data_IF_696628382403
#
_entry.id   IF_696628382403
#
_cell.length_a   1.000
_cell.length_b   1.000
_cell.length_c   1.000
_cell.angle_alpha   90.00
_cell.angle_beta   90.00
_cell.angle_gamma   90.00
#
_symmetry.space_group_name_H-M   'P 1'
#
loop_
_entity.id
_entity.type
_entity.pdbx_description
1 polymer ?
#
# COMPACT_ATOMS: atom_id res chain seq x y z
N UNK A 1 36.11 -58.39 -36.28
CA UNK A 1 36.10 -58.47 -34.70
C UNK A 1 35.38 -57.10 -34.53
N UNK A 2 34.17 -56.76 -34.68
CA UNK A 2 33.43 -55.25 -34.48
C UNK A 2 33.23 -55.27 -32.96
N UNK A 3 33.60 -54.33 -32.12
CA UNK A 3 33.59 -54.22 -30.34
C UNK A 3 32.33 -53.15 -30.41
N UNK A 4 31.51 -53.45 -30.32
CA UNK A 4 29.88 -52.82 -30.14
C UNK A 4 29.73 -51.84 -28.94
N UNK A 5 30.26 -51.19 -28.87
CA UNK A 5 30.23 -50.47 -27.37
C UNK A 5 28.87 -49.76 -27.09
N UNK A 6 28.08 -50.66 -26.11
CA UNK A 6 26.57 -49.87 -25.85
C UNK A 6 26.84 -48.64 -25.14
N UNK A 7 26.17 -46.89 -25.30
CA UNK A 7 25.94 -45.87 -24.52
C UNK A 7 24.46 -46.29 -24.12
N UNK A 8 24.70 -46.47 -22.61
CA UNK A 8 23.64 -46.67 -21.86
C UNK A 8 23.13 -45.02 -21.31
N UNK A 9 21.74 -44.36 -21.89
CA UNK A 9 21.35 -43.49 -21.42
C UNK A 9 20.58 -43.47 -20.03
N UNK A 10 21.29 -43.24 -19.12
CA UNK A 10 20.58 -42.71 -17.95
C UNK A 10 20.24 -41.64 -17.41
N UNK A 11 19.74 -41.18 -17.95
CA UNK A 11 18.59 -39.64 -18.01
C UNK A 11 17.59 -39.45 -17.19
N UNK A 12 17.19 -39.83 -16.28
CA UNK A 12 16.13 -39.36 -15.62
C UNK A 12 16.01 -38.61 -14.70
N UNK A 13 15.52 -37.14 -15.37
CA UNK A 13 14.84 -36.55 -15.16
C UNK A 13 13.67 -36.34 -14.81
N UNK A 14 13.00 -36.74 -13.47
CA UNK A 14 11.93 -36.76 -13.34
C UNK A 14 11.51 -35.09 -12.74
N UNK A 15 10.82 -35.16 -13.96
CA UNK A 15 9.88 -33.46 -13.54
C UNK A 15 9.22 -34.23 -12.64
N UNK A 16 9.42 -33.38 -11.32
CA UNK A 16 7.98 -34.06 -10.37
C UNK A 16 7.10 -33.03 -10.42
N UNK A 17 6.04 -33.60 -10.79
CA UNK A 17 4.43 -33.34 -11.27
C UNK A 17 4.06 -32.49 -10.05
N UNK A 18 3.87 -31.34 -10.39
CA UNK A 18 3.17 -30.92 -9.23
C UNK A 18 1.85 -31.07 -8.33
N UNK A 19 2.14 -30.94 -6.86
CA UNK A 19 1.32 -31.62 -6.16
C UNK A 19 -0.13 -31.49 -5.89
N UNK A 20 -0.25 -30.49 -6.57
CA UNK A 20 -1.95 -29.52 -6.84
C UNK A 20 -1.58 -28.05 -6.63
N UNK A 21 -2.84 -27.44 -6.45
CA UNK A 21 -3.06 -26.03 -6.84
C UNK A 21 -3.16 -25.72 -5.19
N UNK A 22 -2.17 -24.64 -4.85
CA UNK A 22 -3.19 -23.80 -3.52
C UNK A 22 -3.17 -21.98 -4.37
N UNK A 23 -4.66 -21.83 -3.79
CA UNK A 23 -5.32 -20.33 -4.36
C UNK A 23 -5.13 -19.52 -3.52
N UNK A 24 -3.98 -17.90 -3.85
CA UNK A 24 -4.25 -16.75 -3.05
C UNK A 24 -5.25 -15.83 -3.65
N UNK A 25 -5.38 -15.15 -3.37
CA UNK A 25 -6.25 -13.64 -3.56
C UNK A 25 -5.65 -12.21 -3.62
N UNK A 26 -6.12 -11.51 -4.60
CA UNK A 26 -6.19 -9.88 -3.95
C UNK A 26 -7.48 -8.99 -3.98
N UNK A 27 -7.49 -8.71 -3.04
CA UNK A 27 -9.23 -7.29 -3.24
C UNK A 27 -7.96 -6.35 -3.48
N UNK A 28 -8.54 -5.86 -4.40
CA UNK A 28 -7.62 -4.23 -4.58
C UNK A 28 -8.42 -3.37 -5.50
N UNK A 29 -8.55 -1.86 -5.54
CA UNK A 29 -8.62 -1.40 -6.41
C UNK A 29 -8.11 -0.91 -7.93
N UNK A 30 -9.21 -2.38 -8.33
CA UNK A 30 -7.37 -2.59 -10.00
C UNK A 30 -8.18 -1.32 -11.16
N UNK A 31 -9.24 -0.95 -10.90
CA UNK A 31 -9.46 0.30 -11.71
C UNK A 31 -8.95 1.61 -11.93
N UNK A 32 -7.83 1.81 -10.37
CA UNK A 32 -6.91 3.35 -10.73
C UNK A 32 -5.69 2.77 -11.26
N UNK A 33 -4.45 3.45 -11.09
CA UNK A 33 -3.46 2.75 -11.46
C UNK A 33 -2.76 2.85 -10.46
N UNK A 34 -3.27 2.52 -9.06
CA UNK A 34 -2.23 2.16 -7.31
C UNK A 34 -2.74 1.12 -7.53
N UNK A 35 -3.77 0.98 -7.48
CA UNK A 35 -4.62 -0.27 -7.10
C UNK A 35 -3.90 -2.22 -8.49
N UNK A 36 -3.97 -1.21 -9.72
CA UNK A 36 -3.43 -2.16 -10.73
C UNK A 36 -2.14 -2.22 -10.58
N UNK A 37 -1.19 -1.70 -10.52
CA UNK A 37 0.24 -1.88 -10.03
C UNK A 37 0.58 -2.67 -9.25
N UNK A 38 -0.03 -2.29 -8.48
CA UNK A 38 -0.30 -3.27 -6.58
C UNK A 38 -0.45 -4.94 -7.01
N UNK A 39 -1.36 -5.19 -7.88
CA UNK A 39 -1.72 -6.57 -8.59
C UNK A 39 -0.63 -6.56 -9.59
N UNK A 40 0.11 -6.05 -9.96
CA UNK A 40 1.31 -6.16 -10.90
C UNK A 40 2.22 -6.77 -10.04
N UNK A 41 2.72 -6.44 -9.08
CA UNK A 41 3.62 -6.70 -7.87
C UNK A 41 3.48 -8.28 -6.88
N UNK A 42 2.25 -8.52 -6.83
CA UNK A 42 1.39 -9.37 -6.30
C UNK A 42 1.67 -10.94 -7.70
N UNK A 43 1.39 -10.70 -8.67
CA UNK A 43 1.73 -11.20 -9.91
C UNK A 43 2.65 -11.73 -10.37
N UNK A 44 3.96 -10.97 -10.53
CA UNK A 44 5.11 -10.89 -10.44
C UNK A 44 5.57 -11.84 -9.04
N UNK A 45 5.60 -11.39 -7.82
CA UNK A 45 5.98 -12.56 -7.19
C UNK A 45 5.64 -13.93 -7.38
N UNK A 46 4.20 -13.82 -7.16
CA UNK A 46 3.85 -15.35 -7.41
C UNK A 46 4.07 -16.46 -9.13
N UNK A 47 4.85 -15.50 -10.14
CA UNK A 47 5.30 -15.64 -11.50
C UNK A 47 6.41 -16.63 -11.24
N UNK A 48 7.29 -15.80 -10.58
CA UNK A 48 8.39 -16.31 -9.71
C UNK A 48 8.53 -17.19 -9.27
N UNK A 49 7.77 -17.17 -8.08
CA UNK A 49 7.66 -18.77 -6.83
C UNK A 49 7.01 -19.76 -8.18
N UNK A 50 6.13 -19.97 -8.82
CA UNK A 50 5.49 -21.09 -9.68
C UNK A 50 6.64 -21.41 -10.91
N UNK A 51 7.90 -20.54 -11.02
CA UNK A 51 8.43 -20.75 -12.30
C UNK A 51 10.26 -21.31 -11.03
N UNK A 52 10.22 -21.19 -9.71
CA UNK A 52 10.40 -22.03 -9.04
C UNK A 52 10.65 -22.75 -8.51
N UNK A 53 9.45 -23.45 -9.59
CA UNK A 53 8.52 -24.88 -8.76
C UNK A 53 7.67 -24.82 -7.51
N UNK A 54 7.10 -23.70 -7.23
CA UNK A 54 5.48 -23.26 -6.58
C UNK A 54 6.27 -23.47 -5.09
N UNK A 55 5.39 -23.64 -4.49
CA UNK A 55 5.31 -23.49 -2.68
C UNK A 55 5.60 -25.08 -2.31
N UNK A 56 6.36 -25.72 -1.75
CA UNK A 56 6.23 -27.52 -1.33
C UNK A 56 6.05 -28.08 -2.32
N UNK A 57 6.58 -27.64 -3.72
CA UNK A 57 5.61 -28.46 -5.09
C UNK A 57 4.07 -28.24 -5.29
N UNK A 58 3.67 -27.34 -4.79
CA UNK A 58 2.23 -27.09 -5.06
C UNK A 58 2.10 -25.40 -5.73
N UNK A 59 1.55 -25.89 -7.05
CA UNK A 59 1.55 -24.88 -7.92
C UNK A 59 0.85 -23.51 -6.78
N UNK A 60 0.55 -21.76 -6.99
CA UNK A 60 -0.19 -21.34 -6.36
C UNK A 60 -0.75 -20.57 -7.47
N UNK A 61 -2.08 -20.71 -7.82
CA UNK A 61 -2.91 -20.04 -8.54
C UNK A 61 -3.53 -18.56 -7.78
N UNK A 62 -3.04 -17.59 -8.72
CA UNK A 62 -3.52 -16.50 -7.91
C UNK A 62 -4.60 -15.85 -9.14
N UNK A 63 -5.50 -15.09 -7.91
CA UNK A 63 -6.83 -14.64 -8.76
C UNK A 63 -6.67 -13.45 -7.71
N UNK A 64 -6.80 -12.01 -8.86
CA UNK A 64 -7.38 -10.22 -8.78
C UNK A 64 -8.68 -10.37 -9.00
N UNK A 65 -8.84 -9.43 -7.59
CA UNK A 65 -10.38 -9.44 -7.11
C UNK A 65 -10.68 -7.67 -7.14
N UNK A 66 -11.42 -6.65 -8.12
CA UNK A 66 -11.63 -5.60 -7.94
C UNK A 66 -12.33 -5.24 -6.97
N UNK A 67 -12.22 -4.08 -6.01
CA UNK A 67 -13.46 -3.87 -4.80
C UNK A 67 -13.85 -2.39 -5.92
N UNK A 68 -13.33 -1.99 -6.85
CA UNK A 68 -14.42 -0.53 -7.30
C UNK A 68 -15.46 -0.68 -7.87
N UNK A 69 -16.51 0.25 -7.71
CA UNK A 69 -17.16 0.52 -7.95
C UNK A 69 -17.36 2.42 -8.74
N UNK A 70 -17.80 2.18 -9.81
CA UNK A 70 -17.69 3.55 -9.88
C UNK A 70 -16.75 4.36 -10.21
N UNK A 71 -15.27 3.83 -10.55
CA UNK A 71 -13.97 4.24 -10.67
C UNK A 71 -13.67 4.81 -9.02
N UNK A 72 -13.96 4.57 -8.26
CA UNK A 72 -13.57 4.30 -6.53
C UNK A 72 -13.41 2.89 -6.15
N UNK A 73 -12.72 2.79 -5.08
CA UNK A 73 -12.62 1.57 -3.93
C UNK A 73 -14.57 1.59 -3.09
N UNK A 74 -14.72 0.50 -3.00
CA UNK A 74 -16.14 -0.13 -2.36
C UNK A 74 -15.35 -0.92 -1.25
N UNK A 75 -16.07 -0.69 -0.18
CA UNK A 75 -15.71 -1.66 0.61
C UNK A 75 -17.27 -2.64 0.92
N UNK A 76 -18.13 -2.30 0.12
CA UNK A 76 -19.42 -3.39 0.30
C UNK A 76 -18.96 -4.51 -1.72
N UNK A 77 -18.10 -4.16 -1.94
CA UNK A 77 -16.89 -4.89 -3.48
C UNK A 77 -16.53 -5.63 -2.58
N UNK A 78 -15.38 -4.80 -1.46
CA UNK A 78 -14.65 -5.85 -0.77
C UNK A 78 -14.97 -6.76 -0.56
N UNK A 79 -16.06 -6.37 0.71
CA UNK A 79 -16.78 -7.64 1.54
C UNK A 79 -17.81 -8.80 0.50
N UNK A 80 -18.07 -8.69 -0.91
CA UNK A 80 -18.36 -9.49 -1.59
C UNK A 80 -17.20 -10.45 -2.26
N UNK A 81 -15.90 -9.69 -2.72
CA UNK A 81 -14.57 -10.27 -2.83
C UNK A 81 -14.27 -11.53 -1.59
N UNK A 82 -14.29 -11.11 -0.71
CA UNK A 82 -14.13 -11.69 0.33
C UNK A 82 -14.76 -12.88 0.88
N UNK A 83 -16.41 -12.87 0.87
CA UNK A 83 -16.98 -13.70 0.73
C UNK A 83 -16.71 -14.47 -0.54
N UNK A 84 -16.54 -14.08 -1.41
CA UNK A 84 -16.43 -15.45 -3.08
C UNK A 84 -15.27 -16.19 -2.47
N UNK A 85 -14.38 -15.39 -1.97
CA UNK A 85 -12.82 -16.25 -1.87
C UNK A 85 -12.75 -17.01 -0.51
N UNK A 86 -13.62 -16.58 0.53
CA UNK A 86 -14.21 -17.50 1.88
C UNK A 86 -14.97 -18.58 1.21
N UNK A 87 -15.91 -18.59 0.38
CA UNK A 87 -17.02 -20.06 -0.35
C UNK A 87 -15.75 -20.91 -0.77
N UNK A 88 -14.81 -20.93 -1.09
CA UNK A 88 -13.95 -21.79 -1.71
C UNK A 88 -12.62 -22.04 -0.48
N UNK A 89 -12.46 -23.39 -0.68
CA UNK A 89 -11.70 -23.66 0.69
C UNK A 89 -10.35 -23.89 0.19
N UNK A 90 -10.16 -23.84 -1.10
CA UNK A 90 -8.49 -23.58 -1.97
C UNK A 90 -7.54 -22.15 -1.67
N UNK A 91 -8.71 -20.95 -1.19
CA UNK A 91 -8.15 -19.88 -1.04
C UNK A 91 -7.54 -19.85 0.35
N UNK A 92 -6.50 -19.78 0.77
CA UNK A 92 -5.44 -19.73 1.83
C UNK A 92 -4.92 -18.62 2.80
N UNK A 93 -5.47 -17.70 1.83
CA UNK A 93 -5.33 -16.05 1.91
C UNK A 93 -5.12 -15.25 0.76
N UNK A 94 -4.92 -13.53 1.36
CA UNK A 94 -5.07 -13.17 0.13
C UNK A 94 -3.87 -11.83 0.78
N UNK A 95 -3.97 -11.02 -0.39
CA UNK A 95 -2.95 -9.76 -0.12
C UNK A 95 -3.98 -8.35 -0.65
N UNK A 96 -3.96 -7.23 0.30
CA UNK A 96 -4.84 -6.69 0.67
C UNK A 96 -5.48 -6.70 1.51
N UNK A 97 -7.11 -6.02 2.23
CA UNK A 97 -7.26 -4.59 0.89
C UNK A 97 -6.00 -3.42 0.71
N UNK A 98 -6.76 -2.68 -0.30
CA UNK A 98 -5.33 -1.98 -0.63
C UNK A 98 -6.11 -0.37 0.21
N UNK A 99 -7.37 -0.37 0.46
CA UNK A 99 -7.98 1.05 1.44
C UNK A 99 -8.57 0.70 2.79
N UNK A 100 -8.06 1.60 3.76
CA UNK A 100 -8.46 1.16 5.00
C UNK A 100 -10.23 1.25 5.55
N UNK A 101 -11.01 2.02 5.07
CA UNK A 101 -12.12 1.36 4.64
C UNK A 101 -12.37 0.07 4.33
N UNK A 102 -11.64 0.18 3.54
CA UNK A 102 -12.35 -1.77 3.21
C UNK A 102 -11.80 -3.02 3.93
N UNK A 103 -10.68 -2.51 4.43
CA UNK A 103 -10.33 -3.40 5.41
C UNK A 103 -11.09 -3.54 6.68
N UNK A 104 -11.26 -2.69 7.29
CA UNK A 104 -12.16 -2.48 8.10
C UNK A 104 -13.05 -3.27 8.15
N UNK A 105 -14.32 -3.36 6.79
CA UNK A 105 -15.08 -4.06 6.46
C UNK A 105 -15.12 -5.63 6.47
N UNK A 106 -13.59 -6.12 5.94
CA UNK A 106 -13.38 -6.79 5.52
C UNK A 106 -12.79 -7.91 6.91
N UNK A 107 -12.19 -7.65 7.79
CA UNK A 107 -11.65 -8.09 8.91
C UNK A 107 -12.58 -8.62 9.85
N UNK A 108 -14.10 -8.12 10.13
CA UNK A 108 -15.40 -9.23 10.59
C UNK A 108 -15.52 -10.06 10.06
N UNK A 109 -15.34 -10.31 8.90
CA UNK A 109 -15.80 -11.57 8.02
C UNK A 109 -14.71 -12.09 7.84
N UNK A 110 -13.77 -12.38 7.63
CA UNK A 110 -12.47 -12.92 7.20
C UNK A 110 -11.76 -13.79 8.83
N UNK A 111 -11.92 -12.85 9.88
CA UNK A 111 -11.80 -13.55 11.00
C UNK A 111 -11.95 -14.67 11.92
N UNK A 112 -13.16 -14.64 11.41
CA UNK A 112 -13.70 -15.77 12.14
C UNK A 112 -13.19 -16.96 11.35
N UNK A 113 -13.48 -16.97 9.72
CA UNK A 113 -12.13 -18.25 8.76
C UNK A 113 -11.15 -18.12 8.90
N UNK A 114 -10.60 -17.66 9.73
CA UNK A 114 -8.96 -17.27 10.36
C UNK A 114 -8.55 -17.62 8.64
N UNK A 115 -8.99 -16.59 7.82
CA UNK A 115 -8.33 -16.18 6.40
C UNK A 115 -7.08 -14.96 6.41
N UNK A 116 -6.21 -15.18 6.17
CA UNK A 116 -4.83 -14.45 6.40
C UNK A 116 -4.76 -13.71 5.35
N UNK A 117 -4.91 -11.97 5.63
CA UNK A 117 -5.17 -10.70 5.30
C UNK A 117 -4.15 -10.28 5.51
N UNK A 118 -3.09 -9.78 4.17
CA UNK A 118 -1.82 -9.37 4.30
C UNK A 118 -1.80 -7.81 3.45
N UNK A 119 -2.38 -6.90 3.91
CA UNK A 119 -2.24 -5.43 3.02
C UNK A 119 -1.17 -5.10 2.98
N UNK A 120 -0.65 -4.31 1.26
CA UNK A 120 0.26 -3.48 0.91
C UNK A 120 0.77 -2.27 1.34
N UNK A 121 -0.60 -1.55 2.21
CA UNK A 121 -1.14 -0.28 1.42
C UNK A 121 -1.99 0.20 2.79
N UNK A 122 -2.58 -0.35 3.50
CA UNK A 122 -3.43 -0.11 4.39
C UNK A 122 -2.52 0.92 5.73
N UNK A 123 -2.64 1.73 6.36
CA UNK A 123 -1.90 3.05 7.46
C UNK A 123 -2.72 3.21 8.04
N UNK A 124 -4.30 2.82 7.95
CA UNK A 124 -4.67 3.79 9.35
C UNK A 124 -4.47 2.41 10.99
N UNK A 125 -4.09 3.15 11.51
CA UNK A 125 -3.74 2.38 12.73
C UNK A 125 -4.18 1.82 13.49
N UNK A 126 -5.71 2.38 13.74
CA UNK A 126 -7.11 1.85 14.28
C UNK A 126 -7.21 0.15 13.45
N UNK A 127 -7.14 0.05 12.92
CA UNK A 127 -7.67 -1.56 12.15
C UNK A 127 -6.26 -2.59 12.86
N UNK A 128 -5.67 -2.10 13.45
CA UNK A 128 -4.56 -3.07 14.51
C UNK A 128 -4.14 -2.77 15.92
N UNK A 129 -4.50 -1.17 16.63
CA UNK A 129 -3.79 -0.98 17.48
C UNK A 129 -4.59 0.55 18.05
N UNK A 130 -4.71 0.70 19.21
CA UNK A 130 -4.88 2.06 19.41
C UNK A 130 -4.03 2.91 19.26
N UNK A 131 -4.19 4.20 19.14
CA UNK A 131 -3.27 4.92 19.02
C UNK A 131 -3.35 6.00 20.58
N UNK A 132 -2.02 6.42 21.06
CA UNK A 132 -1.97 6.90 22.35
C UNK A 132 -1.97 8.71 22.08
N UNK A 133 -2.81 9.13 23.54
CA UNK A 133 -2.60 10.58 23.26
C UNK A 133 -0.99 10.98 22.95
N UNK A 134 -0.76 12.20 22.50
CA UNK A 134 -1.59 13.31 22.18
C UNK A 134 -2.71 12.96 20.66
N UNK A 135 -2.53 12.25 20.04
CA UNK A 135 -3.44 11.48 18.77
C UNK A 135 -4.81 11.33 19.18
N UNK A 136 -5.91 11.89 17.81
CA UNK A 136 -7.19 11.23 18.25
C UNK A 136 -7.66 10.36 18.67
N UNK A 137 -8.31 9.66 19.16
CA UNK A 137 -8.33 8.37 19.79
C UNK A 137 -9.47 7.19 18.50
N UNK A 138 -8.56 6.34 18.51
CA UNK A 138 -9.78 5.10 17.45
C UNK A 138 -11.09 5.53 17.68
N UNK A 139 -11.95 5.56 16.68
CA UNK A 139 -13.37 5.90 16.63
C UNK A 139 -14.28 4.12 16.68
N UNK A 140 -12.58 2.87 16.35
CA UNK A 140 -13.63 1.20 16.01
C UNK A 140 -12.31 0.87 17.13
N UNK A 141 -11.94 -0.41 17.15
CA UNK A 141 -11.34 -1.23 17.90
C UNK A 141 -11.15 -2.17 16.87
N UNK A 142 -9.65 -2.50 16.80
CA UNK A 142 -9.17 -3.56 16.10
C UNK A 142 -9.44 -4.88 17.20
N UNK A 143 -9.87 -5.18 18.29
CA UNK A 143 -10.48 -6.22 19.34
C UNK A 143 -11.89 -6.29 18.54
N UNK A 144 -12.68 -5.34 18.24
CA UNK A 144 -14.09 -5.51 17.73
C UNK A 144 -13.87 -6.28 16.12
N UNK A 145 -12.74 -5.37 15.94
CA UNK A 145 -13.12 -5.85 13.76
C UNK A 145 -12.29 -7.37 14.07
N UNK A 146 -12.06 -8.14 15.16
CA UNK A 146 -12.04 -9.67 15.09
C UNK A 146 -12.75 -10.37 15.45
N UNK A 147 -13.68 -9.62 16.39
CA UNK A 147 -15.12 -10.47 17.11
C UNK A 147 -13.83 -11.21 18.20
N UNK A 148 -13.45 -11.09 18.94
CA UNK A 148 -12.39 -11.88 19.86
C UNK A 148 -11.67 -13.12 19.16
N UNK A 149 -11.19 -13.12 18.19
CA UNK A 149 -10.84 -14.19 16.87
C UNK A 149 -8.94 -14.06 17.39
N UNK A 150 -8.38 -14.74 17.04
CA UNK A 150 -6.67 -14.38 16.84
C UNK A 150 -6.86 -13.47 15.41
N UNK A 151 -5.62 -12.71 15.56
CA UNK A 151 -5.23 -11.70 14.43
C UNK A 151 -5.11 -12.43 13.13
N UNK A 152 -6.19 -12.36 12.36
CA UNK A 152 -5.30 -12.92 10.98
C UNK A 152 -4.93 -11.85 9.50
N UNK A 153 -4.75 -10.33 10.46
CA UNK A 153 -4.72 -9.24 9.56
C UNK A 153 -3.42 -8.60 9.81
N UNK A 154 -2.94 -8.60 8.62
CA UNK A 154 -1.09 -8.32 8.53
C UNK A 154 -0.78 -6.71 7.79
N UNK A 155 -0.11 -6.33 8.02
CA UNK A 155 0.27 -4.70 7.19
C UNK A 155 2.23 -5.06 6.51
N UNK A 156 2.45 -4.85 5.42
CA UNK A 156 3.92 -4.60 5.25
C UNK A 156 4.55 -2.97 5.42
N UNK A 157 3.75 -2.21 5.61
CA UNK A 157 3.66 -0.64 5.47
C UNK A 157 3.59 -0.53 7.20
N UNK A 158 3.58 1.10 7.26
CA UNK A 158 4.37 1.55 8.58
C UNK A 158 2.43 2.16 8.77
N UNK A 159 2.49 2.81 9.88
CA UNK A 159 0.77 3.44 10.28
C UNK A 159 0.93 4.91 10.22
N UNK A 160 -0.13 5.72 10.13
CA UNK A 160 -0.67 6.87 9.71
C UNK A 160 -0.23 8.04 11.27
N UNK A 161 0.48 7.00 12.23
CA UNK A 161 0.85 7.89 13.59
C UNK A 161 2.27 7.79 13.52
N UNK A 162 2.92 7.42 12.20
CA UNK A 162 3.88 8.06 11.83
C UNK A 162 4.64 8.59 10.41
N UNK A 163 2.90 8.90 9.37
CA UNK A 163 3.24 8.87 8.38
C UNK A 163 2.48 10.74 8.41
N UNK A 164 1.56 11.17 8.99
CA UNK A 164 1.25 12.90 9.55
C UNK A 164 2.11 13.20 9.98
N UNK A 165 2.89 12.72 11.22
CA UNK A 165 4.22 13.51 12.20
C UNK A 165 5.10 13.81 10.64
N UNK A 166 5.57 12.45 9.48
CA UNK A 166 6.42 13.10 9.03
C UNK A 166 6.35 13.92 8.06
N UNK A 167 5.70 14.40 7.45
CA UNK A 167 4.89 15.42 5.97
C UNK A 167 4.47 16.54 7.18
N UNK A 168 4.11 16.48 8.27
CA UNK A 168 3.70 17.43 9.33
C UNK A 168 5.17 18.73 9.80
N UNK A 169 6.01 17.65 9.91
CA UNK A 169 8.01 17.53 10.40
C UNK A 169 8.22 18.49 9.02
N UNK A 170 8.18 17.97 7.96
CA UNK A 170 8.92 18.25 6.39
C UNK A 170 8.66 19.35 6.41
N UNK A 171 6.56 19.59 6.26
CA UNK A 171 6.28 21.10 5.62
C UNK A 171 6.88 21.92 6.83
N UNK A 172 6.83 21.94 8.53
CA UNK A 172 7.46 22.79 9.49
C UNK A 172 8.22 23.35 8.84
N UNK A 173 9.14 22.48 9.08
CA UNK A 173 11.11 22.25 9.37
C UNK A 173 11.64 22.27 8.20
N UNK A 174 11.58 22.01 7.25
CA UNK A 174 12.39 22.13 5.70
C UNK A 174 11.35 22.72 4.26
N UNK A 175 10.37 22.77 4.31
CA UNK A 175 9.16 23.83 3.36
C UNK A 175 9.76 25.26 4.87
N UNK A 176 9.65 25.29 5.59
CA UNK A 176 9.71 26.57 6.59
C UNK A 176 8.00 27.28 6.70
N UNK A 177 6.56 26.29 6.91
CA UNK A 177 5.34 25.99 6.65
C UNK A 177 4.97 26.46 8.21
N UNK A 178 4.27 27.53 8.62
CA UNK A 178 4.04 27.82 10.06
C UNK A 178 2.34 27.97 10.32
N UNK A 179 1.99 28.05 8.77
CA UNK A 179 0.20 28.25 8.52
C UNK A 179 0.12 27.24 7.63
N UNK A 180 -1.25 26.55 8.00
CA UNK A 180 -1.62 25.19 7.23
C UNK A 180 -3.82 25.26 6.92
N UNK A 181 -3.71 25.14 5.64
CA UNK A 181 -5.29 24.69 5.86
C UNK A 181 -5.35 23.09 5.70
N UNK A 182 -5.95 22.82 6.25
CA UNK A 182 -5.93 20.96 6.36
C UNK A 182 -7.12 20.69 5.41
N UNK A 183 -7.10 19.49 4.75
CA UNK A 183 -8.82 19.01 3.93
C UNK A 183 -8.73 17.58 3.53
N UNK A 184 -9.49 17.19 4.44
CA UNK A 184 -9.94 15.60 4.11
C UNK A 184 -11.42 14.75 3.40
N UNK A 185 -11.22 13.64 2.63
CA UNK A 185 -12.22 13.64 2.07
C UNK A 185 -12.94 12.69 2.94
N UNK A 186 -13.11 12.69 4.06
CA UNK A 186 -14.26 12.11 5.04
C UNK A 186 -13.90 10.50 4.80
N UNK A 187 -12.92 9.92 4.56
CA UNK A 187 -12.69 8.63 4.79
C UNK A 187 -11.81 7.92 5.89
N UNK A 188 -11.96 6.71 6.70
CA UNK A 188 -11.60 5.73 7.20
C UNK A 188 -9.78 6.35 7.12
N UNK A 189 -9.09 6.45 6.26
CA UNK A 189 -8.15 6.80 5.93
C UNK A 189 -7.60 8.49 5.80
N UNK A 190 -8.59 9.27 5.25
CA UNK A 190 -8.27 10.67 5.42
C UNK A 190 -8.21 11.23 6.47
N UNK A 191 -9.43 10.93 7.16
CA UNK A 191 -9.47 11.80 8.68
C UNK A 191 -8.24 11.30 9.71
N UNK A 192 -7.87 9.90 9.33
CA UNK A 192 -6.98 9.46 10.68
C UNK A 192 -5.86 10.06 10.54
N UNK A 193 -5.08 9.95 8.76
CA UNK A 193 -3.80 10.78 8.49
C UNK A 193 -3.73 12.38 8.59
N UNK A 194 -5.30 12.50 8.73
CA UNK A 194 -5.42 14.17 8.74
C UNK A 194 -5.16 14.53 10.12
N UNK A 195 -5.52 13.81 10.67
CA UNK A 195 -5.79 14.17 12.48
C UNK A 195 -4.35 14.12 13.28
N UNK A 196 -3.14 13.09 12.78
CA UNK A 196 -2.16 12.48 13.25
C UNK A 196 -1.15 14.18 12.58
N UNK A 197 -1.39 14.46 11.07
CA UNK A 197 -0.60 15.74 10.76
C UNK A 197 -0.78 17.11 11.68
N UNK A 198 -2.18 16.95 12.38
CA UNK A 198 -3.15 18.23 12.87
C UNK A 198 -2.24 18.23 13.99
N UNK A 199 -2.22 16.95 14.84
CA UNK A 199 -1.38 17.08 15.98
C UNK A 199 -0.14 17.26 15.88
N UNK A 200 0.54 16.78 15.17
CA UNK A 200 2.20 16.78 14.99
C UNK A 200 2.20 18.43 14.49
N UNK A 201 1.86 19.02 13.54
CA UNK A 201 1.79 19.98 13.54
C UNK A 201 1.57 21.45 14.30
N UNK A 202 0.76 21.40 15.18
CA UNK A 202 0.11 21.98 16.29
C UNK A 202 1.46 21.95 17.51
N UNK A 203 1.91 20.82 17.54
CA UNK A 203 3.13 20.32 18.61
C UNK A 203 3.89 21.47 18.00
N UNK A 204 4.85 21.22 17.03
CA UNK A 204 5.98 21.97 16.65
C UNK A 204 5.84 23.67 16.66
N UNK A 205 4.51 24.11 17.19
CA UNK A 205 4.14 25.60 17.26
C UNK A 205 3.53 26.01 15.82
N UNK A 206 2.91 24.96 15.19
CA UNK A 206 2.44 25.46 13.51
C UNK A 206 1.02 25.77 13.86
N UNK A 207 -0.09 26.36 13.27
CA UNK A 207 -1.08 26.88 12.82
C UNK A 207 -2.03 25.86 12.05
N UNK A 208 -2.82 25.30 12.25
CA UNK A 208 -3.41 24.91 10.92
C UNK A 208 -4.97 25.86 11.37
N UNK A 209 -4.98 26.82 10.61
CA UNK A 209 -5.82 27.75 10.16
C UNK A 209 -7.61 27.63 9.62
N UNK A 210 -7.48 26.07 9.63
CA UNK A 210 -8.69 25.49 9.50
C UNK A 210 -8.49 24.13 8.85
N UNK A 211 -9.02 23.29 9.74
CA UNK A 211 -9.50 21.66 8.95
C UNK A 211 -10.67 21.62 8.02
N UNK A 212 -11.06 21.11 7.11
CA UNK A 212 -12.57 21.14 6.32
C UNK A 212 -12.01 19.66 5.93
N UNK A 213 -13.63 19.11 5.81
CA UNK A 213 -14.20 17.78 5.25
C UNK A 213 -14.88 18.05 4.08
N UNK A 214 -14.96 16.83 2.27
CA UNK A 214 -15.85 16.92 2.24
C UNK A 214 -16.06 15.21 1.62
N UNK A 215 -17.26 15.07 0.96
CA UNK A 215 -17.42 13.76 0.46
C UNK A 215 -17.42 13.92 -1.22
N UNK A 216 -17.04 13.08 -1.52
CA UNK A 216 -16.60 12.92 -2.99
C UNK A 216 -17.95 12.87 -4.00
N UNK A 217 -19.20 12.34 -3.46
CA UNK A 217 -20.85 12.23 -3.44
C UNK A 217 -21.39 13.55 -3.92
N UNK A 218 -20.76 14.39 -3.17
CA UNK A 218 -21.63 16.03 -3.08
C UNK A 218 -20.84 16.69 -3.29
N UNK A 219 -19.58 16.68 -3.42
CA UNK A 219 -18.38 17.73 -4.24
C UNK A 219 -17.53 17.89 -5.65
N UNK A 220 -17.79 18.62 -5.89
CA UNK A 220 -17.09 18.66 -7.21
C UNK A 220 -15.93 20.14 -7.56
N UNK A 221 -16.31 20.94 -6.64
CA UNK A 221 -15.80 22.25 -6.29
C UNK A 221 -15.41 22.30 -4.83
N UNK A 222 -13.81 23.03 -4.74
CA UNK A 222 -13.59 23.01 -3.41
C UNK A 222 -13.04 24.69 -3.32
N UNK A 223 -13.17 25.51 -4.44
CA UNK A 223 -12.67 26.93 -4.50
C UNK A 223 -13.15 27.59 -3.08
N UNK A 224 -14.42 27.80 -2.56
CA UNK A 224 -14.83 28.15 -1.52
C UNK A 224 -13.92 27.72 -0.03
N UNK A 225 -14.04 26.48 0.22
CA UNK A 225 -12.85 26.08 0.67
C UNK A 225 -11.18 26.51 0.90
N UNK A 226 -10.54 26.29 -0.39
CA UNK A 226 -9.51 27.36 -0.73
C UNK A 226 -9.46 28.20 -0.42
N UNK A 227 -10.27 29.33 -0.70
CA UNK A 227 -10.52 30.66 -0.42
C UNK A 227 -10.68 30.91 1.16
N UNK A 228 -11.34 30.33 1.86
CA UNK A 228 -11.63 30.19 3.28
C UNK A 228 -9.93 30.38 4.00
N UNK A 229 -9.14 29.13 3.34
CA UNK A 229 -7.55 28.81 3.76
C UNK A 229 -6.87 30.26 3.40
N UNK A 230 -7.30 30.61 1.97
CA UNK A 230 -6.20 31.80 1.37
C UNK A 230 -6.84 32.90 2.35
N UNK A 231 -7.43 33.28 2.72
CA UNK A 231 -7.79 34.40 3.47
C UNK A 231 -7.45 34.68 4.97
N UNK A 232 -7.77 33.23 5.27
CA UNK A 232 -7.13 32.98 6.60
C UNK A 232 -5.23 32.89 6.85
N UNK A 233 -4.56 33.17 6.07
CA UNK A 233 -3.37 33.33 5.54
C UNK A 233 -2.98 31.98 5.58
N UNK A 234 -2.92 30.77 5.06
CA UNK A 234 -2.40 29.36 5.47
C UNK A 234 -1.01 29.72 4.03
N UNK A 235 -0.10 29.13 4.36
CA UNK A 235 0.84 29.16 3.53
C UNK A 235 1.34 28.19 3.11
N UNK A 236 0.38 27.02 3.40
CA UNK A 236 0.20 25.65 2.91
C UNK A 236 -1.16 24.70 2.55
N UNK A 237 -1.13 24.39 1.57
CA UNK A 237 -2.29 22.63 2.02
C UNK A 237 -1.80 21.68 2.32
N UNK A 238 -2.47 21.10 3.76
CA UNK A 238 -2.61 19.44 3.68
C UNK A 238 -3.36 18.66 3.07
N UNK A 239 -3.39 17.57 2.62
CA UNK A 239 -4.59 17.00 2.10
C UNK A 239 -4.69 15.21 2.73
N UNK A 240 -5.67 15.11 3.41
CA UNK A 240 -5.56 13.29 3.59
C UNK A 240 -6.58 13.07 3.13
N UNK A 241 -6.51 12.01 2.25
CA UNK A 241 -7.31 11.44 1.24
C UNK A 241 -6.79 9.95 -0.17
N UNK A 242 -7.43 9.71 -0.86
CA UNK A 242 -6.83 8.76 -1.88
C UNK A 242 -7.32 9.39 -3.52
N UNK A 243 -6.57 10.01 -4.30
CA UNK A 243 -7.16 10.32 -5.76
C UNK A 243 -8.01 10.05 -6.12
N UNK A 244 -8.73 8.86 -5.72
CA UNK A 244 -9.90 8.16 -6.20
C UNK A 244 -11.26 8.66 -5.92
N UNK A 245 -10.36 9.44 -4.46
CA UNK A 245 -11.84 10.49 -3.81
C UNK A 245 -11.41 11.40 -4.12
N UNK A 246 -10.95 12.10 -5.56
CA UNK A 246 -10.97 13.25 -5.84
C UNK A 246 -9.85 14.56 -5.02
N UNK A 247 -9.36 13.85 -4.29
CA UNK A 247 -8.46 14.80 -3.03
C UNK A 247 -7.78 15.84 -4.08
N UNK A 248 -6.60 15.01 -5.35
CA UNK A 248 -5.78 16.44 -6.14
C UNK A 248 -6.35 16.89 -6.88
N UNK A 249 -7.80 17.23 -7.18
CA UNK A 249 -8.56 18.61 -7.90
C UNK A 249 -8.12 19.56 -7.30
N UNK A 250 -8.15 19.66 -5.98
CA UNK A 250 -8.01 21.33 -5.00
C UNK A 250 -6.71 21.77 -5.41
N UNK A 251 -5.58 21.13 -5.54
CA UNK A 251 -4.35 21.76 -6.23
C UNK A 251 -4.35 22.50 -7.60
N UNK A 252 -5.19 21.65 -8.68
CA UNK A 252 -5.65 22.51 -9.85
C UNK A 252 -6.21 23.64 -9.51
N UNK A 253 -7.30 23.69 -8.74
CA UNK A 253 -8.01 24.47 -8.28
C UNK A 253 -7.46 25.92 -7.03
N UNK A 254 -6.46 25.63 -6.70
CA UNK A 254 -5.71 26.92 -5.84
C UNK A 254 -4.92 27.48 -6.93
N UNK A 255 -4.35 26.88 -7.85
CA UNK A 255 -3.69 27.67 -9.23
C UNK A 255 -5.05 28.64 -9.98
N UNK A 256 -6.54 27.77 -10.22
CA UNK A 256 -7.41 28.76 -10.99
C UNK A 256 -7.06 30.05 -10.16
N UNK A 257 -7.19 29.85 -9.06
CA UNK A 257 -7.41 30.88 -7.81
C UNK A 257 -6.14 31.95 -7.82
N UNK A 258 -5.23 32.12 -8.52
CA UNK A 258 -3.76 32.25 -8.44
C UNK A 258 -3.11 32.29 -7.36
N UNK A 259 -3.39 30.98 -6.33
CA UNK A 259 -2.64 30.88 -5.17
C UNK A 259 -1.75 29.69 -5.24
N UNK A 260 -0.63 29.75 -5.41
CA UNK A 260 0.56 28.99 -5.62
C UNK A 260 1.65 28.54 -4.55
N UNK A 261 0.54 28.17 -3.64
CA UNK A 261 1.58 27.54 -1.90
C UNK A 261 1.80 25.98 -1.96
N UNK A 262 2.61 25.27 -1.15
CA UNK A 262 3.03 23.65 -1.12
C UNK A 262 1.86 23.17 -0.68
N UNK A 263 1.55 22.26 -1.39
CA UNK A 263 0.46 20.99 -1.61
C UNK A 263 0.98 19.78 -1.39
N UNK A 264 0.69 19.52 0.44
CA UNK A 264 1.22 18.15 0.85
C UNK A 264 0.34 17.25 1.40
N UNK A 265 0.80 16.06 1.24
CA UNK A 265 -0.06 14.60 1.49
C UNK A 265 -0.14 13.58 1.98
N UNK A 266 -0.47 12.53 2.31
CA UNK A 266 0.17 11.16 2.36
C UNK A 266 -0.04 10.20 1.07
N UNK A 267 -0.15 9.14 1.15
CA UNK A 267 0.42 8.19 0.54
C UNK A 267 -0.65 8.15 -0.66
N UNK A 268 -1.85 8.77 0.01
CA UNK A 268 -2.92 8.45 -0.79
C UNK A 268 -2.94 9.52 -1.85
N UNK A 269 -2.20 10.07 -2.69
CA UNK A 269 -1.71 11.33 -3.32
C UNK A 269 -0.19 10.71 -4.23
N UNK A 270 0.32 9.99 -4.00
CA UNK A 270 1.70 9.53 -4.26
C UNK A 270 0.98 8.37 -5.76
N UNK A 271 0.33 8.84 -6.65
CA UNK A 271 0.02 8.24 -7.70
C UNK A 271 -0.29 8.63 -8.92
N UNK A 272 0.23 8.44 -10.26
CA UNK A 272 -0.11 9.19 -11.24
C UNK A 272 -1.20 9.56 -11.71
N UNK A 273 -2.43 9.15 -11.26
CA UNK A 273 -3.72 9.41 -10.90
C UNK A 273 -4.28 10.98 -10.35
N UNK A 274 -3.49 11.10 -9.36
CA UNK A 274 -2.79 12.45 -8.68
C UNK A 274 -2.33 13.14 -9.58
N UNK A 275 -1.26 12.92 -10.41
CA UNK A 275 -0.54 13.91 -11.15
C UNK A 275 -1.77 14.24 -12.02
N UNK A 276 -1.92 12.97 -12.75
CA UNK A 276 -3.24 13.62 -14.04
C UNK A 276 -4.00 14.47 -13.68
N UNK A 277 -4.80 14.15 -12.36
CA UNK A 277 -5.87 15.38 -11.89
C UNK A 277 -5.31 16.63 -11.72
N UNK A 278 -4.20 16.91 -11.47
CA UNK A 278 -4.06 18.07 -11.54
C UNK A 278 -3.99 18.79 -12.82
N UNK A 279 -3.59 18.40 -13.69
CA UNK A 279 -3.25 18.81 -15.32
C UNK A 279 -2.54 19.43 -15.58
N UNK A 280 -0.95 19.29 -14.81
CA UNK A 280 0.15 19.47 -15.17
C UNK A 280 0.34 21.00 -14.14
N UNK A 281 -0.13 21.30 -12.73
CA UNK A 281 0.10 21.71 -11.61
C UNK A 281 0.44 21.33 -10.17
N UNK A 282 1.32 20.35 -10.82
CA UNK A 282 1.96 19.88 -9.92
C UNK A 282 2.83 20.50 -8.83
N UNK A 283 3.92 20.89 -9.38
CA UNK A 283 4.84 21.71 -9.01
C UNK A 283 4.67 21.98 -7.56
N UNK A 284 5.90 21.74 -6.31
CA UNK A 284 5.13 21.99 -5.17
C UNK A 284 4.07 20.88 -4.65
N UNK A 285 4.08 19.40 -5.14
CA UNK A 285 3.21 18.82 -4.80
C UNK A 285 4.36 17.88 -3.77
N UNK A 286 4.17 17.44 -2.51
CA UNK A 286 4.60 16.92 -1.74
C UNK A 286 3.76 15.52 -0.91
N UNK A 287 4.31 14.21 -1.23
CA UNK A 287 3.67 13.03 -0.63
C UNK A 287 4.31 12.46 0.30
N UNK A 288 3.82 11.51 1.09
CA UNK A 288 4.74 10.63 2.06
C UNK A 288 4.25 9.59 1.36
N UNK A 289 5.07 8.26 1.81
CA UNK A 289 4.81 6.75 1.27
C UNK A 289 5.25 6.16 2.68
N UNK A 290 4.05 4.85 2.75
CA UNK A 290 4.30 4.44 4.02
C UNK A 290 5.34 3.25 4.24
N UNK A 291 5.95 3.60 3.92
CA UNK A 291 7.47 2.58 3.71
C UNK A 291 8.70 3.20 2.64
N UNK A 292 10.00 2.47 3.14
CA UNK A 292 11.03 2.52 1.93
C UNK A 292 10.74 2.27 0.54
N UNK A 293 11.10 3.66 0.11
CA UNK A 293 11.84 3.24 -1.46
C UNK A 293 12.56 2.20 -2.32
N UNK A 294 12.06 0.98 -2.54
CA UNK A 294 12.43 -0.11 -2.60
C UNK A 294 13.56 0.18 -3.76
N UNK A 295 13.64 0.97 -4.54
CA UNK A 295 15.00 2.10 -5.10
C UNK A 295 16.15 2.28 -4.51
N UNK A 296 15.80 2.48 -3.23
CA UNK A 296 16.75 3.29 -2.63
C UNK A 296 17.05 1.61 -1.28
N UNK A 297 16.40 0.59 -1.40
CA UNK A 297 17.21 0.00 -0.31
C UNK A 297 18.20 -1.02 -1.49
N UNK A 298 19.23 -1.38 -0.13
CA UNK A 298 20.69 -1.98 -1.05
C UNK A 298 19.87 -3.64 -1.17
N UNK A 299 20.24 -4.26 -2.42
CA UNK A 299 19.64 -5.60 -3.13
C UNK A 299 18.36 -5.80 -3.37
N UNK A 300 17.35 -4.20 -3.54
CA UNK A 300 15.91 -4.40 -4.29
C UNK A 300 16.06 -4.09 -5.61
N UNK A 301 17.74 -3.46 -6.11
CA UNK A 301 18.00 -3.28 -7.66
C UNK A 301 17.68 -4.04 -8.60
N UNK A 302 18.26 -5.05 -8.36
CA UNK A 302 17.75 -6.53 -9.00
C UNK A 302 15.82 -7.20 -9.31
N UNK A 303 15.65 -6.97 -8.39
CA UNK A 303 14.26 -7.34 -8.49
C UNK A 303 13.69 -6.13 -8.77
N UNK A 304 13.40 -5.02 -8.80
CA UNK A 304 13.09 -3.52 -9.12
C UNK A 304 13.47 -4.05 -10.69
N UNK A 305 14.51 -3.89 -11.26
CA UNK A 305 14.99 -4.29 -12.84
C UNK A 305 14.24 -5.09 -13.38
N UNK A 306 14.01 -6.63 -12.38
CA UNK A 306 13.43 -7.42 -13.52
C UNK A 306 11.87 -7.67 -13.34
N UNK A 307 11.50 -6.43 -12.33
CA UNK A 307 10.08 -6.08 -12.21
C UNK A 307 9.53 -5.45 -13.55
N UNK A 308 10.46 -4.14 -13.47
CA UNK A 308 10.23 -3.73 -14.93
C UNK A 308 10.23 -4.10 -16.42
N UNK A 309 11.03 -4.91 -16.38
CA UNK A 309 11.64 -5.91 -17.37
C UNK A 309 10.02 -6.58 -17.76
N UNK A 310 9.42 -7.18 -16.95
CA UNK A 310 8.19 -8.08 -17.15
C UNK A 310 7.04 -7.31 -17.22
N UNK A 311 7.04 -5.87 -16.62
CA UNK A 311 5.92 -5.28 -16.49
C UNK A 311 6.64 -3.52 -17.18
N UNK A 312 6.71 -3.59 -18.61
CA UNK A 312 7.66 -2.02 -18.99
C UNK A 312 6.24 -1.18 -19.35
N UNK A 313 5.24 -1.16 -18.81
CA UNK A 313 4.02 -0.03 -19.22
C UNK A 313 4.46 0.91 -18.11
N UNK A 314 4.43 2.32 -18.44
CA UNK A 314 4.75 3.74 -17.78
C UNK A 314 3.94 3.60 -15.94
N UNK A 315 2.65 3.37 -16.16
CA UNK A 315 2.15 2.87 -14.96
C UNK A 315 2.27 1.75 -14.10
N UNK A 316 2.76 0.25 -15.00
CA UNK A 316 2.95 -0.85 -13.89
C UNK A 316 3.62 -0.90 -12.63
N UNK A 317 4.74 -0.12 -12.47
CA UNK A 317 5.33 0.15 -11.20
C UNK A 317 4.71 1.79 -10.35
N UNK A 318 4.11 1.41 -8.99
CA UNK A 318 3.45 2.47 -8.13
C UNK A 318 4.33 2.73 -6.97
N UNK A 319 3.69 3.42 -6.06
CA UNK A 319 4.24 3.42 -4.92
C UNK A 319 3.71 1.96 -4.10
N UNK A 320 3.06 1.09 -4.29
CA UNK A 320 2.84 -0.04 -3.63
C UNK A 320 3.65 -1.70 -3.91
N UNK A 321 3.95 -1.13 -5.10
CA UNK A 321 4.05 -2.75 -6.07
C UNK A 321 5.03 -3.53 -5.54
N UNK A 322 6.02 -2.81 -4.60
CA UNK A 322 7.15 -4.03 -4.27
C UNK A 322 6.62 -4.40 -2.48
N UNK A 323 5.82 -3.43 -1.79
CA UNK A 323 5.31 -3.59 -1.01
C UNK A 323 4.51 -5.33 -1.18
N UNK A 324 3.65 -4.82 -2.22
CA UNK A 324 2.42 -6.05 -2.93
C UNK A 324 3.33 -7.10 -2.89
N UNK A 325 4.87 -6.90 -3.75
CA UNK A 325 5.58 -8.70 -3.67
C UNK A 325 5.65 -9.15 -2.62
N UNK A 326 6.49 -8.38 -2.06
CA UNK A 326 7.12 -9.14 -0.31
C UNK A 326 5.75 -9.71 0.32
N UNK A 327 4.30 -8.51 0.62
CA UNK A 327 3.26 -9.27 0.94
C UNK A 327 2.90 -10.54 -0.07
N UNK A 328 2.94 -10.69 -0.96
CA UNK A 328 2.62 -12.02 -1.62
C UNK A 328 3.75 -12.90 -1.25
N UNK A 329 5.41 -12.46 -0.91
CA UNK A 329 5.82 -13.91 -0.65
C UNK A 329 6.27 -13.79 1.08
N UNK A 330 5.49 -13.29 1.51
CA UNK A 330 5.33 -13.21 3.16
C UNK A 330 4.71 -14.61 3.31
N UNK A 331 3.35 -14.38 2.47
CA UNK A 331 2.22 -15.23 2.55
C UNK A 331 2.53 -16.62 2.14
N UNK A 332 3.11 -16.61 0.73
CA UNK A 332 3.91 -17.85 0.37
C UNK A 332 4.52 -18.41 0.86
N UNK A 333 5.32 -17.55 2.13
CA UNK A 333 6.32 -18.34 2.65
C UNK A 333 5.18 -19.22 4.12
N UNK A 334 4.72 -18.58 4.91
CA UNK A 334 3.84 -18.67 5.76
C UNK A 334 2.91 -20.33 4.97
N UNK A 335 2.66 -20.14 3.99
CA UNK A 335 2.19 -21.32 2.84
C UNK A 335 2.99 -22.55 3.31
N UNK A 336 4.02 -21.98 2.87
CA UNK A 336 5.22 -23.29 2.68
C UNK A 336 5.07 -23.82 3.79
N UNK A 337 5.23 -23.19 5.34
CA UNK A 337 5.64 -23.59 6.62
C UNK A 337 4.38 -24.50 6.94
N UNK A 338 3.00 -24.08 6.87
CA UNK A 338 1.92 -24.64 6.65
C UNK A 338 2.02 -25.82 6.54
N UNK A 339 2.58 -25.91 5.20
CA UNK A 339 2.36 -27.76 4.02
C UNK A 339 3.30 -28.39 4.83
N UNK A 340 4.46 -27.93 5.37
CA UNK A 340 5.49 -29.02 6.46
C UNK A 340 4.78 -28.95 7.78
N UNK A 341 3.85 -28.25 8.38
CA UNK A 341 3.19 -28.72 9.62
C UNK A 341 1.88 -29.65 9.12
N UNK A 342 1.35 -29.85 7.68
CA UNK A 342 0.49 -30.35 7.29
C UNK A 342 1.06 -31.67 6.79
N UNK A 343 2.60 -32.53 7.11
CA UNK A 343 3.35 -33.05 6.36
C UNK A 343 3.46 -33.33 5.01
N UNK A 344 3.32 -32.28 4.23
CA UNK A 344 3.07 -32.15 2.80
C UNK A 344 1.78 -32.19 2.32
N UNK A 345 0.91 -31.70 3.32
CA UNK A 345 -0.51 -31.75 2.62
C UNK A 345 -0.92 -30.42 2.46
N UNK A 346 -1.93 -30.09 1.71
CA UNK A 346 -2.99 -28.44 1.83
C UNK A 346 -3.10 -28.60 3.01
N UNK A 347 -2.76 -26.95 3.78
CA UNK A 347 -2.91 -26.85 5.35
C UNK A 347 -4.40 -25.92 4.96
N UNK A 348 -4.98 -26.06 6.40
CA UNK A 348 -6.13 -25.20 6.64
C UNK A 348 -5.51 -23.69 6.71
N UNK A 349 -6.65 -22.72 6.60
CA UNK A 349 -6.81 -21.37 6.87
C UNK A 349 -6.03 -21.10 8.11
N UNK A 350 -6.41 -21.84 9.44
CA UNK A 350 -6.12 -21.69 10.62
C UNK A 350 -4.30 -22.46 10.88
N UNK A 351 -4.10 -23.17 10.49
CA UNK A 351 -2.22 -23.06 10.29
C UNK A 351 -1.83 -22.29 9.46
N UNK A 352 -2.16 -21.57 8.29
CA UNK A 352 -1.55 -20.52 7.37
C UNK A 352 -1.70 -19.43 8.81
N UNK A 353 -2.52 -19.11 9.07
CA UNK A 353 -2.36 -18.13 10.10
C UNK A 353 -1.70 -18.18 11.42
N UNK A 354 -1.43 -19.45 11.69
CA UNK A 354 -0.73 -19.74 12.90
C UNK A 354 0.74 -19.74 11.87
N UNK A 355 1.19 -19.67 11.25
CA UNK A 355 2.63 -19.60 10.69
C UNK A 355 2.67 -18.15 9.89
N UNK A 356 1.47 -17.62 9.35
CA UNK A 356 1.78 -16.08 9.60
C UNK A 356 2.09 -15.19 10.78
N UNK A 357 1.45 -15.39 12.10
CA UNK A 357 2.26 -14.82 13.20
C UNK A 357 3.63 -15.41 13.94
N UNK A 358 3.95 -16.14 13.10
CA UNK A 358 5.46 -16.73 13.53
C UNK A 358 6.39 -16.21 12.97
N UNK A 359 6.00 -15.33 11.72
CA UNK A 359 7.09 -14.54 10.74
C UNK A 359 8.25 -13.92 11.32
N UNK A 360 9.43 -14.19 11.33
CA UNK A 360 10.23 -13.26 11.85
C UNK A 360 11.35 -13.23 10.92
N UNK A 361 11.98 -11.72 11.27
CA UNK A 361 13.22 -12.06 10.48
C UNK A 361 13.01 -11.95 8.44
N UNK A 362 11.84 -11.41 8.53
CA UNK A 362 11.86 -11.76 6.48
C UNK A 362 12.19 -11.17 5.88
N UNK A 363 13.23 -11.68 4.83
CA UNK A 363 14.32 -10.56 4.50
C UNK A 363 13.28 -10.11 2.50
N UNK A 364 13.12 -9.66 3.13
CA UNK A 364 11.95 -8.66 1.82
C UNK A 364 13.10 -7.87 0.90
N UNK A 365 12.52 -6.69 0.00
CA UNK A 365 12.42 -6.44 -0.88
C UNK A 365 12.90 -4.67 -0.61
N UNK A 366 11.48 -4.60 0.78
CA UNK A 366 11.03 -3.71 1.07
C UNK A 366 12.76 -3.42 2.40
N UNK A 367 12.61 -4.31 3.07
CA UNK A 367 13.67 -4.38 3.56
C UNK A 367 13.49 -6.04 4.62
N UNK A 368 14.27 -5.89 5.91
CA UNK A 368 14.54 -7.05 6.51
C UNK A 368 13.45 -6.51 7.99
N UNK A 369 12.32 -7.19 8.16
CA UNK A 369 11.21 -7.15 8.89
C UNK A 369 10.59 -8.85 9.89
N UNK A 370 9.74 -8.10 10.74
CA UNK A 370 8.83 -8.94 11.53
C UNK A 370 7.57 -8.07 11.49
N UNK A 371 6.36 -9.01 12.16
CA UNK A 371 5.35 -8.82 12.36
C UNK A 371 5.20 -8.39 13.71
N UNK A 372 4.79 -8.03 14.52
CA UNK A 372 4.31 -7.51 16.04
C UNK A 372 2.84 -7.93 16.32
N UNK A 373 2.80 -8.48 17.45
CA UNK A 373 1.68 -9.09 17.90
C UNK A 373 0.09 -9.00 17.47
N UNK A 374 0.37 -7.38 16.58
CA UNK A 374 -0.81 -6.77 16.39
C UNK A 374 -1.11 -6.73 14.93
N UNK A 375 0.01 -7.33 14.39
CA UNK A 375 -0.05 -7.48 12.79
C UNK A 375 1.03 -6.14 11.64
N UNK A 376 1.36 -5.24 12.83
CA UNK A 376 2.28 -4.50 12.27
C UNK A 376 3.64 -4.77 11.73
N UNK A 377 4.12 -4.19 10.70
CA UNK A 377 5.66 -4.55 10.32
C UNK A 377 6.60 -3.78 11.57
N UNK A 378 7.67 -4.18 11.85
CA UNK A 378 8.32 -3.62 12.47
C UNK A 378 9.18 -2.47 11.73
N UNK A 379 8.95 -2.15 10.76
CA UNK A 379 9.91 -1.19 9.65
C UNK A 379 9.18 -0.25 9.88
N UNK A 380 9.82 0.98 10.33
CA UNK A 380 8.81 2.35 11.07
C UNK A 380 9.61 3.42 9.79
N UNK A 381 9.03 3.22 8.65
CA UNK A 381 9.72 3.90 7.95
C UNK A 381 8.47 4.89 7.08
N UNK A 382 9.16 5.77 6.40
CA UNK A 382 8.25 6.64 5.53
C UNK A 382 9.33 7.67 4.78
N UNK A 383 9.00 7.27 3.71
CA UNK A 383 9.84 8.15 2.52
C UNK A 383 9.04 9.52 1.85
N UNK A 384 9.69 10.44 1.36
CA UNK A 384 9.08 11.81 0.73
C UNK A 384 9.27 12.09 -0.50
N UNK A 385 8.39 12.25 -0.89
CA UNK A 385 8.54 12.80 -2.45
C UNK A 385 7.72 14.19 -2.38
N UNK A 386 8.25 14.50 -3.56
CA UNK A 386 8.39 16.04 -4.47
C UNK A 386 8.04 15.66 -6.14
N UNK A 387 6.74 16.35 -6.32
CA UNK A 387 6.41 16.35 -7.40
C UNK A 387 7.26 16.90 -8.74
N UNK A 388 8.14 16.72 -9.43
CA UNK A 388 9.20 16.73 -10.18
C UNK A 388 9.38 16.94 -11.94
N UNK A 389 9.23 17.64 -12.77
CA UNK A 389 9.46 17.96 -14.19
C UNK A 389 11.24 16.91 -14.29
N UNK A 390 10.87 15.60 -14.83
CA UNK A 390 11.98 14.53 -15.62
C UNK A 390 12.48 15.20 -16.48
N UNK A 391 13.37 14.34 -17.67
CA UNK A 391 13.75 14.21 -18.90
C UNK A 391 13.12 13.24 -19.78
N UNK A 392 13.00 12.56 -18.77
CA UNK A 392 12.41 11.17 -19.38
C UNK A 392 11.69 10.13 -18.25
N UNK A 393 10.65 10.13 -18.21
CA UNK A 393 9.85 9.30 -17.60
C UNK A 393 9.90 8.07 -17.33
N UNK A 394 10.08 7.24 -18.27
CA UNK A 394 10.46 5.81 -18.39
C UNK A 394 11.83 5.61 -17.55
N UNK A 395 12.81 6.62 -17.87
CA UNK A 395 14.07 6.48 -16.86
C UNK A 395 14.14 7.14 -14.91
N UNK A 396 12.89 7.02 -15.09
CA UNK A 396 12.48 8.09 -13.45
C UNK A 396 11.93 6.51 -12.54
N UNK A 397 12.37 6.39 -11.35
CA UNK A 397 12.54 5.52 -10.37
C UNK A 397 10.98 5.70 -9.53
N UNK A 398 10.77 6.96 -10.34
CA UNK A 398 9.04 7.64 -9.07
C UNK A 398 7.86 7.07 -10.22
N UNK A 399 6.74 7.24 -9.54
CA UNK A 399 5.65 7.47 -9.78
C UNK A 399 5.50 8.21 -10.81
N UNK A 400 4.87 8.27 -11.82
CA UNK A 400 4.82 9.70 -13.13
C UNK A 400 3.61 9.67 -14.13
N UNK A 401 3.09 10.84 -13.61
CA UNK A 401 2.04 11.07 -14.51
C UNK A 401 2.13 10.98 -16.20
N UNK A 402 0.85 11.04 -17.04
CA UNK A 402 0.89 10.38 -18.17
C UNK A 402 0.68 12.20 -18.95
N UNK A 403 1.17 13.12 -18.65
CA UNK A 403 1.18 14.53 -19.05
C UNK A 403 2.04 15.00 -19.74
N UNK A 404 1.97 15.95 -20.79
CA UNK A 404 2.71 16.43 -21.65
C UNK A 404 4.32 16.86 -20.85
N UNK A 405 3.80 17.02 -19.07
CA UNK A 405 5.25 17.84 -18.92
C UNK A 405 6.16 17.11 -18.26
N UNK A 406 6.33 15.06 -18.63
CA UNK A 406 7.07 14.34 -17.72
C UNK A 406 7.34 14.82 -16.24
N UNK A 407 5.68 14.67 -15.51
CA UNK A 407 6.37 15.21 -14.07
C UNK A 407 5.99 13.69 -13.50
N UNK A 408 6.63 13.47 -12.24
CA UNK A 408 7.00 12.53 -11.31
C UNK A 408 7.33 12.92 -10.26
N UNK A 409 6.83 12.22 -9.01
CA UNK A 409 7.28 11.77 -7.63
C UNK A 409 8.76 11.52 -7.55
N UNK A 410 9.38 12.11 -7.79
CA UNK A 410 10.89 12.14 -6.60
C UNK A 410 11.25 11.83 -5.20
N UNK A 411 11.82 10.95 -5.11
CA UNK A 411 11.95 10.65 -3.38
C UNK A 411 13.17 11.85 -3.03
N UNK A 412 12.85 12.58 -2.29
CA UNK A 412 13.10 13.66 -1.22
C UNK A 412 14.18 13.16 -0.05
N UNK A 413 13.25 12.57 1.09
CA UNK A 413 14.02 12.01 2.32
C UNK A 413 13.36 10.79 2.90
N UNK A 414 14.11 10.39 3.55
CA UNK A 414 13.23 9.03 4.80
C UNK A 414 13.26 9.38 6.22
N UNK A 415 12.41 8.87 6.36
CA UNK A 415 12.55 8.72 8.12
C UNK A 415 12.47 7.28 8.68
N UNK A 416 13.33 7.19 9.50
CA UNK A 416 13.43 5.94 10.02
C UNK A 416 12.68 5.79 11.66
N UNK A 417 11.51 5.80 12.08
CA UNK A 417 11.51 5.91 13.39
C UNK A 417 11.73 4.74 14.10
N UNK A 418 12.23 3.97 13.78
CA UNK A 418 12.88 2.33 14.49
C UNK A 418 14.18 2.83 14.86
N UNK A 419 15.09 3.73 14.60
CA UNK A 419 16.35 4.23 15.40
C UNK A 419 16.34 5.43 15.53
N UNK A 420 15.22 6.34 15.72
CA UNK A 420 15.11 7.23 16.33
C UNK A 420 14.14 7.19 17.83
#
# INVERSE_FOLDING_TARGET
MALMVAFACGGGGGTSGSKGTIKIGSDLPVCTTGGQSTANGIKFAVDQKNAAGGVNGYTISYQSFDDCRQGAYSADAGVENVQTMLGDAKFLGMIGPYNSAVAKAEIPISSPQHFVMISPSNTNPCLTKEVPPPQAPCTYHAADLRNGNANNYWRVVTTDDYQGPAMATYMYKTLNIHSVGVLDDSTVFGVGISGAFDTQFKSLGGTVVKHSEYQKATTSDWKTILLGFKNAGAQGVYVGGTDDQNICIPRKQMKDLGWDVPFGGGDGIETTDCINQTSGNEAGVYATSAGADATKVQGATATVAAFRKAFPGANDFGGYTMQAYDAANALMAAIGRAVNDANGGVPTREQVRAQMAKTRGFVGVIGTYDFDANGDTSLKIVSIYEVQQVADPAQSTGVCGKTAANLCFIWKDQINYATT
#
